data_IF_677293756269
#
_entry.id   IF_677293756269
#
_cell.length_a   1.000
_cell.length_b   1.000
_cell.length_c   1.000
_cell.angle_alpha   90.00
_cell.angle_beta   90.00
_cell.angle_gamma   90.00
#
_symmetry.space_group_name_H-M   'P 1'
#
loop_
_entity.id
_entity.type
_entity.pdbx_description
1 polymer ?
#
# COMPACT_ATOMS: atom_id res chain seq x y z
N UNK A 1 -16.39 6.76 11.76
CA UNK A 1 -15.33 7.52 13.09
C UNK A 1 -16.17 7.97 14.19
N UNK A 2 -15.40 8.07 15.40
CA UNK A 2 -16.03 9.26 16.32
C UNK A 2 -15.22 10.73 16.17
N UNK A 3 -15.48 11.83 15.93
CA UNK A 3 -14.36 12.85 15.72
C UNK A 3 -13.81 12.97 17.38
N UNK A 4 -13.00 13.09 17.56
CA UNK A 4 -12.26 13.10 19.39
C UNK A 4 -12.52 14.74 18.99
N UNK A 5 -12.18 15.09 20.69
CA UNK A 5 -12.52 16.22 21.21
C UNK A 5 -11.12 17.26 20.69
N UNK A 6 -9.77 16.07 20.69
CA UNK A 6 -8.35 16.74 20.44
C UNK A 6 -8.48 17.67 18.26
N UNK A 7 -9.51 16.24 17.95
CA UNK A 7 -9.50 16.40 16.63
C UNK A 7 -10.10 17.47 16.10
N UNK A 8 -11.46 17.96 17.18
CA UNK A 8 -12.11 19.10 17.05
C UNK A 8 -11.62 20.39 17.53
N UNK A 9 -11.16 20.31 18.36
CA UNK A 9 -10.32 21.34 18.70
C UNK A 9 -8.91 22.06 18.05
N UNK A 10 -8.36 20.79 17.33
CA UNK A 10 -7.48 21.39 16.38
C UNK A 10 -7.57 21.74 15.10
N UNK A 11 -8.97 21.71 14.75
CA UNK A 11 -9.60 21.59 13.46
C UNK A 11 -10.77 22.47 13.44
N UNK A 12 -11.17 23.42 14.37
CA UNK A 12 -12.21 24.10 14.58
C UNK A 12 -12.56 25.25 13.42
N UNK A 13 -11.41 25.70 13.06
CA UNK A 13 -11.52 26.45 12.31
C UNK A 13 -11.99 25.82 10.34
N UNK A 14 -12.27 24.23 10.70
CA UNK A 14 -12.76 23.84 9.57
C UNK A 14 -13.72 22.77 10.08
N UNK A 15 -14.04 22.65 11.25
CA UNK A 15 -14.84 21.20 11.60
C UNK A 15 -15.86 21.98 12.19
N UNK A 16 -16.99 21.90 12.90
CA UNK A 16 -17.91 21.95 13.89
C UNK A 16 -18.29 20.80 13.84
N UNK A 17 -19.37 20.60 15.29
CA UNK A 17 -20.13 19.75 15.78
C UNK A 17 -20.79 19.42 14.91
N UNK A 18 -21.61 18.33 14.59
CA UNK A 18 -22.70 17.69 14.11
C UNK A 18 -23.82 16.49 14.52
N UNK A 19 -23.57 16.97 16.96
CA UNK A 19 -23.95 16.17 17.55
C UNK A 19 -23.76 14.59 17.41
N UNK A 20 -24.87 14.23 18.17
CA UNK A 20 -25.21 12.54 18.16
C UNK A 20 -25.97 12.02 16.99
N UNK A 21 -24.47 11.67 15.90
CA UNK A 21 -24.79 10.94 14.36
C UNK A 21 -24.69 9.59 15.13
N UNK A 22 -25.54 8.73 14.15
CA UNK A 22 -25.67 6.95 14.43
C UNK A 22 -24.76 6.75 13.48
N UNK A 23 -23.48 5.73 13.97
CA UNK A 23 -22.76 5.10 13.31
C UNK A 23 -23.19 4.26 12.37
N UNK A 24 -23.04 4.27 11.21
CA UNK A 24 -23.75 3.51 9.99
C UNK A 24 -22.98 1.77 10.18
N UNK A 25 -21.71 1.46 10.43
CA UNK A 25 -21.19 0.34 10.38
C UNK A 25 -21.23 -0.52 11.71
N UNK A 26 -21.65 0.57 12.88
CA UNK A 26 -21.45 0.10 14.10
C UNK A 26 -23.02 0.30 14.77
N UNK A 27 -23.68 0.41 14.54
CA UNK A 27 -24.92 1.26 14.77
C UNK A 27 -25.37 2.14 16.12
N UNK A 28 -23.76 2.47 16.71
CA UNK A 28 -23.62 2.87 18.26
C UNK A 28 -23.68 4.95 17.63
N UNK A 29 -24.50 5.09 18.91
CA UNK A 29 -24.66 6.91 18.36
C UNK A 29 -23.26 7.19 19.02
N UNK A 30 -22.61 8.46 17.90
CA UNK A 30 -20.78 8.58 18.20
C UNK A 30 -21.30 10.21 17.76
N UNK A 31 -20.30 11.17 18.28
CA UNK A 31 -20.23 12.67 18.56
C UNK A 31 -19.59 12.70 16.77
N UNK A 32 -20.41 13.10 15.52
CA UNK A 32 -20.23 13.63 14.49
C UNK A 32 -19.34 15.05 14.38
N UNK A 33 -19.19 15.52 13.67
CA UNK A 33 -18.53 16.50 13.01
C UNK A 33 -18.77 16.56 11.45
N UNK A 34 -18.95 17.89 10.91
CA UNK A 34 -19.01 18.53 9.65
C UNK A 34 -18.46 19.46 9.38
N UNK A 35 -18.09 19.88 7.87
CA UNK A 35 -17.48 20.79 7.90
C UNK A 35 -17.98 22.06 7.86
N UNK A 36 -17.00 23.28 8.48
CA UNK A 36 -17.83 24.66 8.44
C UNK A 36 -18.73 24.92 6.96
N UNK A 37 -19.38 26.40 6.64
CA UNK A 37 -19.34 26.74 5.58
C UNK A 37 -18.31 27.10 4.98
N UNK A 38 -17.66 27.81 5.68
CA UNK A 38 -15.81 28.47 5.07
C UNK A 38 -15.61 27.17 4.42
N UNK A 39 -15.26 26.26 5.47
CA UNK A 39 -14.90 24.75 4.86
C UNK A 39 -15.31 24.17 3.47
N UNK A 40 -16.31 24.24 3.72
CA UNK A 40 -17.16 23.81 2.22
C UNK A 40 -17.08 24.47 1.07
N UNK A 41 -16.76 26.04 1.21
CA UNK A 41 -16.45 27.11 0.09
C UNK A 41 -14.61 26.77 -0.17
N UNK A 42 -14.25 26.83 0.85
CA UNK A 42 -12.95 26.22 0.70
C UNK A 42 -12.58 24.85 -0.12
N UNK A 43 -13.25 24.18 0.23
CA UNK A 43 -13.00 22.89 -0.91
C UNK A 43 -13.34 23.21 -2.16
N UNK A 44 -14.70 23.30 -2.27
CA UNK A 44 -15.29 24.28 -3.30
C UNK A 44 -14.07 24.72 -4.22
N UNK A 45 -13.64 25.73 -3.83
CA UNK A 45 -12.56 26.32 -4.48
C UNK A 45 -11.24 25.62 -4.50
N UNK A 46 -10.41 24.87 -3.97
CA UNK A 46 -9.46 24.16 -4.31
C UNK A 46 -9.45 22.85 -4.92
N UNK A 47 -11.19 22.32 -4.69
CA UNK A 47 -11.08 21.47 -6.23
C UNK A 47 -11.10 21.70 -7.04
N UNK A 48 -11.77 23.21 -7.54
CA UNK A 48 -11.79 23.67 -8.75
C UNK A 48 -10.63 24.51 -9.32
N UNK A 49 -9.27 24.55 -8.54
CA UNK A 49 -8.32 25.05 -8.79
C UNK A 49 -7.41 24.00 -9.37
N UNK A 50 -6.84 24.25 -10.90
CA UNK A 50 -6.06 23.13 -11.39
C UNK A 50 -4.84 22.75 -10.38
N UNK A 51 -4.40 23.31 -9.87
CA UNK A 51 -2.90 23.25 -9.12
C UNK A 51 -2.79 22.61 -7.81
N UNK A 52 -4.19 22.15 -7.64
CA UNK A 52 -4.52 21.56 -6.39
C UNK A 52 -5.26 20.25 -6.53
N UNK A 53 -5.94 20.18 -7.47
CA UNK A 53 -7.04 19.36 -8.16
C UNK A 53 -5.98 17.79 -8.31
N UNK A 54 -5.24 17.59 -8.64
CA UNK A 54 -4.42 17.16 -9.17
C UNK A 54 -3.28 16.15 -7.36
N UNK A 55 -3.44 16.77 -6.42
CA UNK A 55 -2.86 16.57 -4.86
C UNK A 55 -4.33 16.29 -4.21
N UNK A 56 -5.09 16.79 -4.59
CA UNK A 56 -6.25 16.45 -3.91
C UNK A 56 -7.12 14.74 -4.35
N UNK A 57 -6.87 14.93 -5.83
CA UNK A 57 -6.89 13.50 -6.06
C UNK A 57 -6.48 12.51 -6.19
N UNK A 58 -5.21 12.56 -5.98
CA UNK A 58 -4.11 12.26 -5.51
C UNK A 58 -4.23 11.28 -3.67
N UNK A 59 -4.43 12.28 -3.21
CA UNK A 59 -4.72 11.73 -1.64
C UNK A 59 -5.95 11.31 -1.47
N UNK A 60 -7.18 11.46 -2.23
CA UNK A 60 -8.65 10.80 -2.39
C UNK A 60 -8.33 8.93 -3.10
N UNK A 61 -7.53 8.98 -3.72
CA UNK A 61 -7.34 7.93 -4.66
C UNK A 61 -6.14 6.99 -3.83
N UNK A 62 -5.67 8.10 -3.24
CA UNK A 62 -4.83 6.97 -2.96
C UNK A 62 -5.11 6.09 -0.63
N UNK A 63 -6.04 6.58 -0.67
CA UNK A 63 -6.69 6.04 0.56
C UNK A 63 -7.78 6.40 1.32
N UNK A 64 -8.69 7.23 1.01
CA UNK A 64 -9.92 7.70 1.64
C UNK A 64 -10.90 6.83 0.98
N UNK A 65 -11.27 5.63 1.76
CA UNK A 65 -12.72 4.45 1.51
C UNK A 65 -13.71 5.67 1.68
N UNK A 66 -13.81 6.64 1.24
CA UNK A 66 -15.29 7.32 0.86
C UNK A 66 -16.10 6.08 -0.08
N UNK A 67 -17.26 6.11 1.01
CA UNK A 67 -18.27 5.72 -0.24
C UNK A 67 -19.21 7.10 -1.10
N UNK A 68 -18.87 6.85 -1.84
CA UNK A 68 -19.68 7.92 -2.77
C UNK A 68 -18.82 8.69 -3.40
N UNK A 69 -19.13 9.51 -4.67
CA UNK A 69 -17.24 9.37 -5.60
C UNK A 69 -17.04 11.25 -5.55
N UNK A 70 -15.54 11.27 -5.70
CA UNK A 70 -15.24 12.31 -6.04
C UNK A 70 -14.90 13.49 -4.78
N UNK A 71 -14.88 14.98 -5.39
CA UNK A 71 -14.89 15.61 -4.32
C UNK A 71 -16.70 15.87 -5.08
N UNK A 72 -17.01 15.93 -6.19
CA UNK A 72 -18.38 16.41 -6.18
C UNK A 72 -19.67 15.77 -5.72
N UNK A 73 -19.16 14.31 -5.24
CA UNK A 73 -20.31 13.31 -4.43
C UNK A 73 -20.00 13.79 -2.84
N UNK A 74 -19.18 14.25 -2.32
CA UNK A 74 -18.63 14.72 -1.39
C UNK A 74 -19.66 16.57 -0.80
N UNK A 75 -19.60 16.80 -1.95
CA UNK A 75 -20.26 18.22 -2.13
C UNK A 75 -21.79 18.39 -1.73
N UNK A 76 -22.18 16.92 -2.87
CA UNK A 76 -23.78 16.92 -2.74
C UNK A 76 -24.05 15.87 -2.13
N UNK A 77 -23.44 14.70 -1.17
CA UNK A 77 -24.07 13.93 0.47
C UNK A 77 -25.18 14.50 0.45
N UNK A 78 -26.58 13.96 0.48
CA UNK A 78 -27.73 13.72 1.56
C UNK A 78 -27.37 12.41 2.06
N UNK A 79 -27.68 12.34 3.41
CA UNK A 79 -27.06 11.45 4.16
C UNK A 79 -27.94 10.44 3.83
N UNK A 80 -27.78 9.35 2.58
CA UNK A 80 -28.99 8.08 2.60
C UNK A 80 -28.21 6.83 3.17
N UNK A 81 -29.14 6.00 4.09
CA UNK A 81 -28.17 5.16 4.48
C UNK A 81 -27.87 3.94 3.70
N UNK A 82 -26.49 3.53 4.12
CA UNK A 82 -25.65 1.97 3.80
C UNK A 82 -26.77 1.14 3.55
N UNK A 83 -26.15 0.17 2.66
CA UNK A 83 -26.33 -1.19 2.90
C UNK A 83 -24.97 -2.25 2.54
N UNK A 84 -24.65 -3.07 3.15
CA UNK A 84 -23.33 -3.49 3.19
C UNK A 84 -23.44 -4.60 2.25
N UNK A 85 -22.80 -5.27 0.66
CA UNK A 85 -23.00 -5.77 -0.27
C UNK A 85 -21.68 -7.05 -0.33
N UNK A 86 -22.01 -7.83 0.52
CA UNK A 86 -21.34 -9.46 0.81
C UNK A 86 -19.78 -9.46 0.61
N UNK A 87 -19.22 -9.72 1.86
CA UNK A 87 -17.57 -10.13 1.48
C UNK A 87 -17.81 -11.36 0.68
N UNK A 88 -16.62 -11.50 -0.20
CA UNK A 88 -16.84 -12.69 -0.85
C UNK A 88 -15.98 -14.23 0.03
N UNK A 89 -16.26 -15.16 -0.24
CA UNK A 89 -15.96 -16.00 0.55
C UNK A 89 -14.50 -16.06 0.48
N UNK A 90 -13.86 -16.25 1.51
CA UNK A 90 -12.46 -16.23 1.38
C UNK A 90 -12.37 -17.76 2.24
N UNK A 91 -11.06 -18.30 1.07
CA UNK A 91 -11.27 -19.71 1.07
C UNK A 91 -10.54 -20.25 2.79
N UNK A 92 -10.83 -20.86 2.82
CA UNK A 92 -9.85 -21.65 4.52
C UNK A 92 -8.50 -21.75 3.82
N UNK A 93 -7.70 -21.82 4.92
CA UNK A 93 -6.12 -22.20 4.71
C UNK A 93 -5.80 -23.93 4.80
N UNK A 94 -5.15 -24.06 3.38
CA UNK A 94 -4.42 -25.38 3.00
C UNK A 94 -3.87 -26.05 4.71
N UNK A 95 -4.22 -26.85 4.89
CA UNK A 95 -3.47 -27.74 6.08
C UNK A 95 -2.25 -28.66 5.21
N UNK A 96 -1.41 -28.32 5.78
CA UNK A 96 0.58 -29.32 5.87
C UNK A 96 1.11 -28.74 6.44
N UNK A 97 1.76 -28.95 7.45
CA UNK A 97 2.46 -28.61 8.34
C UNK A 97 4.33 -27.83 7.33
N UNK A 98 3.74 -26.68 8.02
CA UNK A 98 5.52 -26.06 6.92
C UNK A 98 6.86 -26.35 8.06
N UNK A 99 7.38 -27.48 7.86
CA UNK A 99 8.55 -27.95 8.04
C UNK A 99 9.46 -26.85 8.34
N UNK A 100 9.66 -25.94 6.99
CA UNK A 100 10.61 -25.65 6.53
C UNK A 100 9.80 -23.52 6.31
N UNK A 101 10.45 -22.52 5.74
CA UNK A 101 10.16 -21.26 5.13
C UNK A 101 10.04 -21.63 4.13
N UNK A 102 11.03 -22.44 2.89
CA UNK A 102 10.63 -22.67 1.88
C UNK A 102 8.82 -23.50 1.27
N UNK A 103 8.77 -24.81 2.38
CA UNK A 103 7.26 -25.39 2.41
C UNK A 103 6.43 -23.79 2.69
N UNK A 104 5.98 -23.36 3.46
CA UNK A 104 5.63 -21.82 3.60
C UNK A 104 5.67 -20.95 2.86
N UNK A 105 5.94 -20.46 1.97
CA UNK A 105 6.06 -19.79 0.73
C UNK A 105 5.42 -20.47 -0.39
N UNK A 106 6.11 -21.62 -0.46
CA UNK A 106 5.07 -22.71 -1.77
C UNK A 106 3.25 -22.86 -1.44
N UNK A 107 3.13 -22.79 0.02
CA UNK A 107 2.01 -23.14 0.14
C UNK A 107 0.79 -21.96 0.20
N UNK A 108 2.03 -20.51 0.24
CA UNK A 108 1.49 -19.14 0.30
C UNK A 108 1.01 -18.84 -1.03
N UNK A 109 1.90 -19.43 -2.25
CA UNK A 109 2.15 -19.09 -3.88
C UNK A 109 0.65 -19.85 -4.10
N UNK A 110 0.72 -21.48 -3.35
CA UNK A 110 0.04 -21.75 -4.05
C UNK A 110 -2.05 -21.48 -3.76
N UNK A 111 -1.69 -21.12 -2.45
CA UNK A 111 -3.13 -20.47 -2.36
C UNK A 111 -3.68 -19.14 -2.71
N UNK A 112 -2.31 -18.12 -2.96
CA UNK A 112 -2.92 -16.99 -3.11
C UNK A 112 -3.52 -17.57 -5.00
N UNK A 113 -2.79 -18.42 -5.66
CA UNK A 113 -3.08 -18.91 -6.83
C UNK A 113 -4.56 -19.41 -6.64
N UNK A 114 -4.96 -20.10 -6.20
CA UNK A 114 -6.58 -21.01 -5.80
C UNK A 114 -7.73 -19.92 -5.17
N UNK A 115 -7.12 -18.89 -4.28
CA UNK A 115 -8.30 -18.33 -3.75
C UNK A 115 -8.62 -17.17 -4.76
N UNK A 116 -10.16 -17.18 -4.66
CA UNK A 116 -10.88 -16.34 -5.62
C UNK A 116 -10.74 -14.80 -5.27
N UNK A 117 -10.35 -14.09 -5.91
CA UNK A 117 -9.70 -12.42 -5.99
C UNK A 117 -10.37 -11.51 -6.56
N UNK A 118 -11.83 -10.05 -6.06
CA UNK A 118 -11.81 -9.47 -5.81
C UNK A 118 -11.59 -8.28 -6.30
N UNK A 119 -11.29 -7.46 -7.33
CA UNK A 119 -10.86 -6.28 -7.51
C UNK A 119 -11.86 -5.09 -6.90
N UNK A 120 -11.34 -4.51 -6.02
CA UNK A 120 -12.17 -2.80 -5.24
C UNK A 120 -11.69 -1.95 -5.25
N UNK A 121 -12.16 -0.80 -5.44
CA UNK A 121 -11.53 0.42 -5.54
C UNK A 121 -12.85 1.31 -4.65
N UNK A 122 -12.14 1.43 -3.36
CA UNK A 122 -13.34 2.05 -2.40
C UNK A 122 -14.34 1.57 -1.90
N UNK A 123 -14.03 0.42 -1.53
CA UNK A 123 -15.21 -0.90 -1.19
C UNK A 123 -15.71 -1.37 -1.88
N UNK A 124 -16.01 -0.86 -3.52
CA UNK A 124 -16.81 -0.97 -4.65
C UNK A 124 -15.67 -2.43 -5.45
N UNK A 125 -16.68 -2.99 -5.83
CA UNK A 125 -16.16 -4.12 -6.72
C UNK A 125 -16.17 -3.20 -8.12
N UNK A 126 -14.99 -3.11 -9.24
CA UNK A 126 -14.77 -2.57 -10.27
C UNK A 126 -14.77 -3.70 -11.35
N UNK A 127 -14.31 -4.55 -10.99
CA UNK A 127 -14.34 -6.04 -12.57
C UNK A 127 -14.77 -7.14 -11.62
N UNK A 128 -14.77 -8.71 -12.50
CA UNK A 128 -15.08 -9.46 -12.34
C UNK A 128 -14.13 -10.11 -11.07
N UNK A 129 -14.93 -11.02 -10.54
CA UNK A 129 -13.90 -11.79 -9.87
C UNK A 129 -12.69 -12.48 -10.77
N UNK A 130 -11.56 -12.60 -10.18
CA UNK A 130 -10.24 -13.54 -11.24
C UNK A 130 -9.89 -14.36 -9.80
N UNK A 131 -9.05 -15.80 -10.98
CA UNK A 131 -7.95 -16.56 -10.02
C UNK A 131 -6.76 -16.52 -10.59
N UNK A 132 -5.79 -17.04 -9.65
CA UNK A 132 -4.70 -16.92 -10.41
C UNK A 132 -3.74 -15.97 -10.34
N UNK A 133 -2.27 -15.67 -10.19
CA UNK A 133 -1.38 -14.70 -10.33
C UNK A 133 -1.30 -13.63 -11.20
N UNK A 134 -1.63 -14.36 -12.63
CA UNK A 134 -1.50 -13.39 -13.76
C UNK A 134 -2.54 -12.93 -13.88
N UNK A 135 -3.89 -13.36 -13.74
CA UNK A 135 -5.47 -12.66 -13.56
C UNK A 135 -5.24 -11.17 -12.56
N UNK A 136 -4.96 -11.83 -11.68
CA UNK A 136 -4.79 -10.81 -10.43
C UNK A 136 -3.98 -9.83 -10.41
N UNK A 137 -2.80 -9.51 -11.09
CA UNK A 137 -1.79 -8.72 -12.01
C UNK A 137 -2.19 -7.80 -13.41
N UNK A 138 -3.31 -8.55 -14.14
CA UNK A 138 -4.33 -8.28 -15.76
C UNK A 138 -5.02 -7.21 -14.81
N UNK A 139 -5.70 -7.70 -13.28
CA UNK A 139 -6.75 -7.15 -12.93
C UNK A 139 -6.03 -5.79 -12.36
N UNK A 140 -5.09 -5.68 -11.81
CA UNK A 140 -3.75 -4.71 -11.00
C UNK A 140 -4.70 -2.72 -11.75
N UNK A 141 -4.46 -2.30 -10.53
CA UNK A 141 -4.87 -0.49 -11.56
C UNK A 141 -4.30 0.51 -10.21
N UNK A 142 -3.85 1.12 -10.59
CA UNK A 142 -3.59 2.55 -9.83
C UNK A 142 -2.86 3.79 -10.68
N UNK A 143 -4.33 4.96 -9.80
CA UNK A 143 -4.55 5.18 -9.07
C UNK A 143 -6.13 4.82 -9.14
N UNK A 144 -6.83 5.05 -10.17
CA UNK A 144 -7.78 4.47 -10.54
C UNK A 144 -8.38 3.42 -11.05
N UNK A 145 -9.59 2.68 -11.54
CA UNK A 145 -9.67 1.58 -12.46
C UNK A 145 -9.40 1.81 -13.90
N UNK A 146 -9.34 2.81 -14.29
CA UNK A 146 -8.68 2.97 -15.83
C UNK A 146 -7.22 2.75 -16.12
N UNK A 147 -6.58 3.21 -14.74
CA UNK A 147 -5.07 2.78 -15.17
C UNK A 147 -4.46 1.64 -14.33
N UNK A 148 -4.61 1.27 -15.91
CA UNK A 148 -3.67 -0.43 -15.23
C UNK A 148 -2.21 -0.55 -14.84
N UNK A 149 -1.57 -1.69 -14.80
CA UNK A 149 -0.38 -1.83 -14.72
C UNK A 149 0.70 -1.28 -15.73
N UNK A 150 0.25 -1.72 -17.00
CA UNK A 150 0.94 -0.75 -17.89
C UNK A 150 1.23 0.63 -18.07
N UNK A 151 -0.10 1.13 -17.90
CA UNK A 151 0.12 2.48 -17.81
C UNK A 151 0.94 3.09 -16.83
N UNK A 152 0.52 2.35 -15.60
CA UNK A 152 1.39 2.76 -14.42
C UNK A 152 2.80 2.13 -14.60
N UNK A 153 3.36 1.51 -15.36
CA UNK A 153 4.86 1.77 -15.41
C UNK A 153 5.41 2.40 -16.24
N UNK A 154 4.99 2.79 -17.20
CA UNK A 154 5.13 3.94 -18.23
C UNK A 154 5.09 5.28 -17.51
N UNK A 155 3.88 5.87 -16.50
CA UNK A 155 4.28 6.60 -16.06
C UNK A 155 5.30 6.88 -15.11
N UNK A 156 5.65 5.59 -14.64
CA UNK A 156 7.09 5.63 -12.96
C UNK A 156 8.11 5.62 -13.85
N UNK A 157 8.37 4.94 -15.25
CA UNK A 157 9.67 5.04 -15.91
C UNK A 157 10.80 6.28 -15.97
N UNK A 158 9.94 8.01 -15.79
CA UNK A 158 10.80 8.42 -15.16
C UNK A 158 11.11 8.46 -14.23
N UNK A 159 10.73 8.56 -13.05
CA UNK A 159 11.08 8.54 -11.89
C UNK A 159 12.31 7.16 -11.86
N UNK A 160 11.79 6.54 -12.22
CA UNK A 160 12.72 4.82 -12.09
C UNK A 160 14.64 5.38 -12.84
N UNK A 161 14.27 6.08 -13.81
CA UNK A 161 15.68 6.86 -14.35
C UNK A 161 15.90 7.70 -13.31
N UNK A 162 15.30 8.47 -12.71
CA UNK A 162 16.04 9.59 -12.01
C UNK A 162 16.58 8.72 -10.58
N UNK A 163 15.87 7.96 -9.91
CA UNK A 163 16.40 7.51 -9.32
C UNK A 163 17.55 6.74 -9.45
N UNK A 164 17.58 5.94 -10.69
CA UNK A 164 18.86 5.13 -11.29
C UNK A 164 20.37 6.26 -10.80
N UNK A 165 20.08 7.20 -11.62
CA UNK A 165 20.97 8.40 -11.67
C UNK A 165 21.26 8.52 -10.37
N UNK A 166 20.36 8.94 -9.30
CA UNK A 166 20.87 10.01 -7.94
C UNK A 166 21.57 8.58 -7.24
N UNK A 167 21.13 7.58 -7.16
CA UNK A 167 21.90 5.87 -6.56
C UNK A 167 23.12 5.86 -7.14
N UNK A 168 23.63 5.90 -8.09
CA UNK A 168 24.99 5.82 -8.67
C UNK A 168 26.19 6.76 -8.39
N UNK A 169 25.15 8.05 -7.47
CA UNK A 169 26.20 8.96 -6.77
C UNK A 169 25.68 8.97 -5.40
N UNK A 170 24.86 8.05 -4.75
CA UNK A 170 24.78 8.06 -3.52
C UNK A 170 25.64 8.08 -2.49
N UNK A 171 25.23 9.07 -1.53
CA UNK A 171 26.48 9.40 -0.86
C UNK A 171 27.51 10.49 -1.18
N UNK A 172 27.42 11.43 -2.30
CA UNK A 172 28.46 12.19 -2.76
C UNK A 172 27.80 13.05 -3.91
N UNK A 173 26.58 13.08 -3.63
CA UNK A 173 25.70 14.03 -4.18
C UNK A 173 26.25 15.44 -4.25
N UNK A 174 26.21 16.09 -5.37
CA UNK A 174 26.36 17.61 -5.59
C UNK A 174 25.09 18.39 -5.04
N UNK A 175 25.38 19.91 -5.27
CA UNK A 175 24.17 20.40 -4.77
C UNK A 175 22.83 20.23 -5.80
N UNK A 176 22.94 20.10 -7.37
CA UNK A 176 21.98 19.79 -7.97
C UNK A 176 21.43 18.43 -7.78
N UNK A 177 22.20 17.16 -7.33
CA UNK A 177 21.47 16.14 -7.37
C UNK A 177 20.75 15.89 -5.88
N UNK A 178 21.39 17.14 -5.07
CA UNK A 178 20.32 17.10 -3.82
C UNK A 178 19.15 17.55 -4.16
N UNK A 179 19.00 19.13 -4.68
CA UNK A 179 17.61 19.09 -4.99
C UNK A 179 16.80 18.73 -5.96
N UNK A 180 17.48 17.95 -6.89
CA UNK A 180 16.69 16.82 -7.64
C UNK A 180 16.09 15.97 -6.98
N UNK A 181 16.76 14.94 -5.68
CA UNK A 181 16.35 14.07 -5.09
C UNK A 181 15.38 14.68 -4.27
N UNK A 182 15.15 15.95 -3.80
CA UNK A 182 14.12 16.30 -2.95
C UNK A 182 12.96 16.45 -3.83
N UNK A 183 13.02 16.99 -5.03
CA UNK A 183 12.01 17.19 -6.12
C UNK A 183 11.22 15.29 -6.39
N UNK A 184 12.16 14.51 -6.33
CA UNK A 184 12.44 12.82 -6.81
C UNK A 184 11.34 12.57 -5.66
N UNK A 185 11.41 12.91 -4.67
CA UNK A 185 11.07 12.06 -3.38
C UNK A 185 9.12 12.69 -3.06
N UNK A 186 9.45 13.95 -3.73
CA UNK A 186 7.94 14.84 -3.38
C UNK A 186 7.15 14.07 -4.80
N UNK A 187 7.78 13.96 -5.84
CA UNK A 187 6.95 13.12 -6.64
C UNK A 187 6.49 11.51 -6.43
N UNK A 188 7.61 10.87 -5.85
CA UNK A 188 6.99 9.73 -5.37
C UNK A 188 6.14 9.69 -4.32
N UNK A 189 5.79 10.70 -3.38
CA UNK A 189 5.00 11.02 -2.03
C UNK A 189 3.43 11.62 -3.29
N UNK A 190 3.82 12.62 -3.87
CA UNK A 190 2.76 13.04 -4.81
C UNK A 190 1.93 11.84 -5.45
N UNK A 191 2.74 10.72 -6.25
CA UNK A 191 2.06 9.74 -7.13
C UNK A 191 1.42 8.70 -5.82
N UNK A 192 2.22 8.63 -4.84
CA UNK A 192 1.95 7.44 -4.14
C UNK A 192 0.82 8.30 -3.30
N UNK A 193 0.03 9.19 -3.26
CA UNK A 193 -0.68 10.01 -2.08
C UNK A 193 -0.85 10.45 -0.74
N UNK A 194 0.42 9.91 -0.56
CA UNK A 194 1.29 10.12 0.73
C UNK A 194 1.91 11.04 1.18
N UNK A 195 1.64 12.09 1.65
CA UNK A 195 2.50 13.50 1.57
C UNK A 195 2.95 13.27 3.22
N UNK A 196 4.17 13.73 2.61
CA UNK A 196 5.27 13.55 4.55
C UNK A 196 5.26 15.15 4.89
N UNK A 197 5.62 15.14 6.20
CA UNK A 197 6.45 16.37 7.05
C UNK A 197 7.61 16.83 6.35
N UNK A 198 8.06 18.20 6.24
CA UNK A 198 9.28 18.66 5.26
C UNK A 198 10.19 17.66 6.14
N UNK A 199 11.09 17.60 4.80
CA UNK A 199 12.21 16.90 4.69
C UNK A 199 13.28 17.76 4.02
N UNK A 200 14.52 17.40 3.99
CA UNK A 200 15.76 17.68 3.46
C UNK A 200 16.44 16.44 1.99
N UNK A 201 17.60 17.36 1.72
CA UNK A 201 17.98 15.99 0.99
C UNK A 201 18.78 14.91 1.70
N UNK A 202 19.53 15.53 3.09
CA UNK A 202 20.04 14.36 3.57
C UNK A 202 19.68 13.24 4.07
N UNK A 203 18.13 13.65 4.13
CA UNK A 203 17.11 12.53 4.63
C UNK A 203 16.89 11.97 3.76
N UNK A 204 16.50 12.01 1.99
CA UNK A 204 16.44 11.66 1.07
C UNK A 204 17.72 10.57 0.68
N UNK A 205 19.08 11.31 1.23
CA UNK A 205 20.54 10.15 0.77
C UNK A 205 20.49 9.70 1.87
N UNK A 206 20.32 9.31 3.13
CA UNK A 206 20.52 8.53 3.73
C UNK A 206 18.80 7.46 3.74
N UNK A 207 17.69 7.40 3.36
CA UNK A 207 17.36 6.55 2.63
C UNK A 207 17.62 5.94 1.51
N UNK A 208 17.84 6.35 0.62
CA UNK A 208 19.04 5.70 -0.94
C UNK A 208 20.47 4.92 -0.05
N UNK A 209 20.94 5.36 0.73
CA UNK A 209 22.04 4.47 0.98
C UNK A 209 21.67 3.29 1.99
N UNK A 210 20.50 3.37 2.82
CA UNK A 210 20.16 2.23 2.99
C UNK A 210 19.40 1.45 2.74
N UNK A 211 18.67 1.63 1.57
CA UNK A 211 18.44 0.83 0.88
C UNK A 211 18.82 0.00 -0.35
N UNK A 212 19.68 0.79 -0.64
CA UNK A 212 20.91 -0.03 -1.61
C UNK A 212 21.80 -0.75 -0.28
N UNK A 213 22.39 -0.19 0.52
CA UNK A 213 23.47 -1.00 1.46
C UNK A 213 22.61 -2.01 2.40
N UNK A 214 21.45 -2.15 2.03
CA UNK A 214 20.52 -3.05 3.31
C UNK A 214 20.91 -2.47 4.64
N UNK A 215 21.50 -2.00 5.11
CA UNK A 215 21.54 -1.45 6.53
C UNK A 215 20.96 -0.40 6.38
N UNK A 216 20.36 0.35 7.93
CA UNK A 216 19.81 1.59 8.47
C UNK A 216 20.89 2.81 8.24
N UNK A 217 20.47 3.63 7.67
CA UNK A 217 21.48 4.71 8.07
C UNK A 217 20.75 5.44 9.27
N UNK A 218 21.41 6.54 10.15
CA UNK A 218 21.11 7.68 10.68
C UNK A 218 20.66 8.66 9.99
N UNK A 219 18.87 8.83 10.55
CA UNK A 219 18.15 10.04 9.41
C UNK A 219 17.73 9.24 8.58
N UNK A 220 17.44 8.13 8.48
CA UNK A 220 16.87 7.56 7.42
C UNK A 220 15.54 7.27 8.09
N UNK A 221 14.74 7.94 7.25
CA UNK A 221 12.89 8.06 7.79
C UNK A 221 12.73 6.64 7.04
N UNK A 222 11.43 6.20 7.95
CA UNK A 222 10.89 5.14 7.11
C UNK A 222 9.39 4.82 7.34
N UNK A 223 8.53 5.01 6.41
CA UNK A 223 6.90 4.46 6.70
C UNK A 223 6.14 4.44 5.52
N UNK A 224 5.22 4.23 5.02
CA UNK A 224 4.62 3.81 3.69
C UNK A 224 4.54 4.94 2.56
N UNK A 225 5.12 5.79 2.59
CA UNK A 225 5.57 6.82 1.59
C UNK A 225 7.30 6.68 1.38
N UNK A 226 7.88 6.48 2.49
CA UNK A 226 9.42 6.15 2.72
C UNK A 226 9.47 4.73 2.14
N UNK A 227 9.00 3.83 2.09
CA UNK A 227 9.22 2.55 1.78
C UNK A 227 9.18 3.04 -0.19
N UNK A 228 8.53 3.31 -0.14
CA UNK A 228 8.24 4.17 -2.26
C UNK A 228 10.00 4.10 -2.53
N UNK A 229 10.21 5.76 -2.39
CA UNK A 229 11.18 6.29 -2.24
C UNK A 229 12.86 5.02 -1.92
N UNK A 230 12.89 4.34 -0.67
CA UNK A 230 12.92 3.20 -0.91
C UNK A 230 13.63 2.13 -2.04
N UNK A 231 12.19 1.52 -2.65
CA UNK A 231 11.71 0.88 -3.60
C UNK A 231 12.48 1.39 -5.34
N UNK A 232 12.09 2.75 -5.25
CA UNK A 232 12.40 3.47 -6.44
C UNK A 232 14.20 3.55 -6.29
N UNK A 233 14.92 3.57 -5.14
CA UNK A 233 16.25 3.83 -5.10
C UNK A 233 16.87 2.20 -5.78
N UNK A 234 15.98 1.41 -5.29
CA UNK A 234 16.80 0.07 -5.49
C UNK A 234 15.89 -0.54 -6.90
N UNK A 235 15.40 0.03 -7.31
CA UNK A 235 14.62 -0.65 -8.71
C UNK A 235 15.94 -1.10 -9.84
N UNK A 236 16.86 -0.25 -10.02
CA UNK A 236 18.32 -0.56 -11.09
C UNK A 236 19.16 -1.43 -10.12
N UNK A 237 18.71 -2.38 -9.29
CA UNK A 237 19.96 -3.36 -8.79
C UNK A 237 19.49 -4.92 -9.23
N UNK A 238 18.75 -4.37 -10.31
CA UNK A 238 18.11 -5.43 -11.12
C UNK A 238 16.59 -5.37 -10.75
N UNK A 239 15.91 -6.71 -11.31
CA UNK A 239 14.64 -6.71 -11.40
C UNK A 239 14.53 -7.61 -9.98
N UNK A 240 15.41 -8.06 -9.87
CA UNK A 240 15.28 -9.54 -8.92
C UNK A 240 16.22 -9.18 -7.35
N UNK A 241 16.57 -7.83 -7.37
CA UNK A 241 17.24 -7.40 -5.97
C UNK A 241 16.60 -6.11 -4.75
N UNK A 242 15.79 -5.55 -5.95
CA UNK A 242 14.98 -4.18 -5.60
C UNK A 242 13.98 -4.70 -4.32
N UNK A 243 13.89 -3.55 -3.24
CA UNK A 243 13.36 -3.52 -2.56
C UNK A 243 11.73 -2.97 -2.68
N UNK A 244 10.92 -3.70 -2.07
CA UNK A 244 9.21 -3.17 -2.70
C UNK A 244 8.64 -1.84 -1.52
N UNK A 245 7.46 -1.75 -2.33
CA UNK A 245 7.07 -1.27 -1.18
C UNK A 245 6.41 -1.81 -0.12
N UNK A 246 6.43 -1.97 0.47
CA UNK A 246 6.42 -2.73 1.99
C UNK A 246 5.43 -1.81 2.65
N UNK A 247 4.18 -1.50 2.42
CA UNK A 247 3.34 -0.65 2.87
C UNK A 247 2.16 -1.30 3.64
N UNK A 248 0.82 -1.02 4.00
CA UNK A 248 -0.12 -1.51 5.00
C UNK A 248 -0.77 -2.90 3.82
N UNK A 249 -0.41 -2.97 2.69
CA UNK A 249 -1.65 -3.37 1.75
C UNK A 249 -0.68 -4.68 1.46
N UNK A 250 0.36 -4.35 0.77
CA UNK A 250 1.33 -5.57 1.29
C UNK A 250 1.57 -6.25 2.14
N UNK A 251 1.46 -5.86 3.30
CA UNK A 251 2.11 -6.08 4.72
C UNK A 251 0.53 -7.04 4.59
N UNK A 252 -0.35 -6.71 5.17
CA UNK A 252 -1.78 -7.13 5.41
C UNK A 252 -2.15 -8.04 4.40
N UNK A 253 -1.65 -8.19 2.77
CA UNK A 253 -1.58 -9.48 2.34
C UNK A 253 -1.29 -11.07 2.57
N UNK A 254 -0.04 -10.54 2.83
CA UNK A 254 0.91 -11.46 3.10
C UNK A 254 0.57 -12.22 4.46
N UNK A 255 0.69 -11.14 5.98
CA UNK A 255 0.42 -11.27 7.46
C UNK A 255 -0.65 -12.28 7.77
N UNK A 256 -1.78 -11.71 6.56
CA UNK A 256 -3.47 -12.67 6.93
C UNK A 256 -3.73 -14.26 7.00
N UNK A 257 -2.34 -14.23 5.54
CA UNK A 257 -2.66 -15.69 4.41
C UNK A 257 -1.32 -16.28 5.65
N UNK A 258 -0.59 -15.59 5.89
CA UNK A 258 0.67 -16.50 7.47
C UNK A 258 0.28 -17.13 8.21
N UNK A 259 -0.53 -15.86 8.71
CA UNK A 259 -1.30 -15.98 10.00
C UNK A 259 -1.60 -17.67 9.86
N UNK A 260 -2.43 -17.30 9.41
CA UNK A 260 -4.35 -18.45 9.33
C UNK A 260 -3.37 -19.97 8.60
N UNK A 261 -2.03 -19.38 7.80
CA UNK A 261 -1.12 -21.11 7.11
C UNK A 261 -0.73 -21.87 8.62
N UNK A 262 0.10 -20.93 9.77
CA UNK A 262 0.77 -21.28 11.05
C UNK A 262 0.00 -21.53 11.63
N UNK A 263 -1.46 -21.04 11.65
CA UNK A 263 -2.61 -21.41 13.07
C UNK A 263 -3.05 -22.99 12.39
N UNK A 264 -3.24 -22.77 10.95
CA UNK A 264 -3.73 -24.26 10.64
C UNK A 264 -3.04 -25.71 10.83
N UNK A 265 -1.59 -25.41 11.15
CA UNK A 265 -0.37 -25.90 11.07
C UNK A 265 -0.46 -26.19 12.71
N UNK A 266 -0.99 -25.75 13.83
CA UNK A 266 -1.26 -25.36 15.09
C UNK A 266 -0.04 -24.86 15.93
N UNK A 267 0.63 -23.91 15.37
CA UNK A 267 1.56 -23.10 15.48
C UNK A 267 1.19 -22.11 16.79
N UNK A 268 1.69 -21.85 17.85
CA UNK A 268 1.13 -21.69 18.61
C UNK A 268 2.01 -19.60 19.12
N UNK A 269 3.24 -19.58 17.96
CA UNK A 269 3.69 -18.47 17.92
C UNK A 269 4.55 -18.16 16.45
N UNK A 270 5.24 -17.15 16.27
CA UNK A 270 5.40 -16.85 14.92
C UNK A 270 7.06 -17.55 14.97
N UNK A 271 7.41 -18.44 14.15
CA UNK A 271 8.20 -18.78 13.48
C UNK A 271 9.63 -17.43 13.70
N UNK A 272 10.95 -17.90 14.54
CA UNK A 272 11.86 -16.81 14.64
C UNK A 272 12.19 -16.48 13.12
N UNK A 273 12.46 -17.02 12.06
CA UNK A 273 12.60 -16.46 10.29
C UNK A 273 11.73 -15.76 9.92
N UNK A 274 10.53 -15.50 10.63
CA UNK A 274 9.39 -14.49 10.46
C UNK A 274 9.77 -12.97 11.50
N UNK A 275 10.72 -13.02 12.50
CA UNK A 275 10.34 -12.30 13.75
C UNK A 275 10.94 -10.75 12.92
N UNK A 276 10.80 -10.41 11.72
CA UNK A 276 11.23 -9.28 11.11
C UNK A 276 9.89 -8.59 10.69
N UNK A 277 9.13 -9.66 10.37
CA UNK A 277 8.03 -9.38 8.82
C UNK A 277 6.84 -8.89 10.50
N UNK A 278 6.87 -7.76 9.97
CA UNK A 278 5.66 -7.55 10.89
C UNK A 278 4.33 -6.09 10.49
N UNK A 279 3.42 -5.87 11.37
CA UNK A 279 2.52 -5.62 10.93
C UNK A 279 2.42 -3.98 10.71
N UNK A 280 1.80 -3.63 9.32
CA UNK A 280 2.03 -2.04 9.26
C UNK A 280 0.65 -1.66 9.54
N UNK A 281 0.26 -0.64 9.86
CA UNK A 281 -1.38 0.11 10.20
C UNK A 281 -1.60 0.42 9.06
N UNK A 282 -3.03 0.39 8.38
CA UNK A 282 -3.54 1.23 7.53
C UNK A 282 -3.78 2.81 7.81
N UNK A 283 -3.81 3.84 6.68
CA UNK A 283 -4.18 5.44 7.29
C UNK A 283 -5.68 5.64 7.54
N UNK A 284 -5.80 6.09 8.85
CA UNK A 284 -7.52 6.85 8.82
C UNK A 284 -8.60 5.39 9.58
N UNK A 285 -7.91 4.66 9.93
CA UNK A 285 -8.81 3.50 10.66
C UNK A 285 -10.01 3.41 10.02
N UNK A 286 -9.94 3.60 8.61
CA UNK A 286 -10.88 3.15 7.40
C UNK A 286 -11.02 1.47 7.41
N UNK A 287 -9.60 0.79 7.71
CA UNK A 287 -9.24 -0.38 7.61
C UNK A 287 -9.84 -1.23 9.29
N UNK A 288 -11.09 -1.88 9.23
CA UNK A 288 -11.30 -2.51 10.75
C UNK A 288 -9.79 -3.26 11.12
N UNK A 289 -9.35 -2.86 12.50
CA UNK A 289 -8.17 -3.39 13.00
C UNK A 289 -8.27 -4.75 12.46
N UNK A 290 -7.18 -5.39 11.85
CA UNK A 290 -7.03 -6.65 11.74
C UNK A 290 -6.50 -7.34 12.94
N UNK A 291 -7.87 -8.36 13.42
CA UNK A 291 -7.11 -9.34 14.32
C UNK A 291 -6.58 -10.31 14.02
N UNK A 292 -4.92 -10.34 13.92
CA UNK A 292 -4.33 -11.48 13.61
C UNK A 292 -4.19 -11.94 14.74
N UNK A 293 -4.59 -14.26 14.23
CA UNK A 293 -4.66 -14.76 15.48
C UNK A 293 -2.78 -14.85 16.21
N UNK A 294 -2.13 -15.09 15.51
CA UNK A 294 -0.71 -14.91 16.47
C UNK A 294 -0.33 -13.48 16.75
N UNK A 295 0.48 -13.25 17.65
CA UNK A 295 0.94 -11.98 18.30
C UNK A 295 2.26 -10.97 17.34
N UNK A 296 1.61 -10.73 15.88
CA UNK A 296 2.68 -9.99 15.05
C UNK A 296 3.49 -8.92 15.40
N UNK A 297 4.31 -8.89 15.34
CA UNK A 297 5.36 -7.47 16.08
C UNK A 297 4.96 -6.42 15.13
N UNK A 298 4.44 -4.85 15.52
CA UNK A 298 4.84 -3.81 14.72
C UNK A 298 6.11 -3.87 13.85
N UNK A 299 5.84 -3.70 12.22
CA UNK A 299 6.56 -3.65 11.28
C UNK A 299 6.59 -1.91 10.93
N UNK A 300 5.84 -0.82 11.54
CA UNK A 300 5.60 0.09 10.94
C UNK A 300 7.03 0.91 11.54
N UNK A 301 7.71 2.04 10.35
CA UNK A 301 8.59 2.81 10.45
C UNK A 301 9.85 1.79 10.79
N UNK A 302 9.76 0.83 10.34
CA UNK A 302 11.14 -0.08 10.42
C UNK A 302 11.91 -1.29 9.21
N UNK A 303 13.00 -0.27 9.32
CA UNK A 303 13.76 -0.73 7.86
C UNK A 303 13.90 -2.48 8.46
N UNK A 304 14.21 -2.59 9.01
CA UNK A 304 14.31 -4.63 9.48
C UNK A 304 13.40 -5.49 8.69
N UNK A 305 11.80 -4.46 8.84
CA UNK A 305 10.79 -5.15 8.12
C UNK A 305 10.74 -4.60 6.72
N UNK A 306 10.93 -3.65 6.38
CA UNK A 306 11.49 -3.78 5.06
C UNK A 306 12.02 -4.42 3.95
N UNK A 307 13.25 -4.62 4.59
CA UNK A 307 14.47 -5.82 4.02
C UNK A 307 13.71 -7.19 4.70
N UNK A 308 13.11 -7.82 5.69
CA UNK A 308 12.69 -8.94 5.45
C UNK A 308 11.33 -9.25 4.25
N UNK A 309 10.60 -8.08 4.61
CA UNK A 309 9.04 -8.11 3.56
C UNK A 309 9.45 -8.10 2.51
N UNK A 310 10.92 -7.97 1.73
CA UNK A 310 11.22 -7.72 0.61
C UNK A 310 11.95 -8.97 0.12
N UNK A 311 12.43 -9.52 1.23
CA UNK A 311 12.92 -11.35 1.41
C UNK A 311 11.79 -12.29 0.83
N UNK A 312 11.44 -11.84 1.61
CA UNK A 312 9.74 -12.75 1.38
C UNK A 312 9.28 -12.70 0.10
N UNK A 313 8.87 -11.56 -0.30
CA UNK A 313 8.63 -11.06 -1.89
C UNK A 313 9.02 -11.96 -3.12
N UNK A 314 10.65 -11.82 -2.27
CA UNK A 314 11.33 -12.31 -3.71
C UNK A 314 11.40 -13.79 -3.96
N UNK A 315 11.26 -14.56 -1.89
CA UNK A 315 11.00 -16.27 -2.43
C UNK A 315 9.59 -16.39 -3.16
N UNK A 316 8.71 -15.63 -3.18
CA UNK A 316 7.38 -15.78 -3.81
C UNK A 316 7.53 -15.70 -5.09
N UNK A 317 8.80 -14.35 -5.92
CA UNK A 317 8.97 -14.53 -6.78
C UNK A 317 9.47 -15.29 -7.27
N UNK A 318 10.15 -15.93 -6.67
CA UNK A 318 11.62 -17.24 -6.78
C UNK A 318 10.13 -18.31 -7.15
N UNK A 319 9.51 -18.61 -6.54
CA UNK A 319 8.94 -20.02 -6.09
C UNK A 319 7.90 -19.65 -7.83
N UNK A 320 7.36 -18.65 -7.78
CA UNK A 320 6.34 -18.46 -9.10
C UNK A 320 7.21 -18.13 -10.36
N UNK A 321 8.39 -18.38 -10.49
CA UNK A 321 8.65 -18.62 -11.50
C UNK A 321 9.60 -20.07 -11.39
N UNK A 322 9.41 -20.41 -10.45
CA UNK A 322 10.00 -22.18 -10.32
C UNK A 322 8.90 -23.03 -10.75
N UNK A 323 7.75 -22.65 -10.65
CA UNK A 323 6.60 -23.57 -10.79
C UNK A 323 6.16 -23.26 -12.30
N UNK A 324 6.81 -22.22 -13.17
CA UNK A 324 6.89 -22.08 -14.90
C UNK A 324 5.36 -21.06 -14.64
N UNK A 325 4.80 -20.47 -13.78
CA UNK A 325 3.75 -19.51 -13.89
C UNK A 325 4.21 -18.42 -14.25
N UNK A 326 3.83 -18.12 -15.91
CA UNK A 326 3.81 -17.05 -16.46
C UNK A 326 3.00 -15.53 -15.91
N UNK A 327 4.05 -14.71 -15.26
CA UNK A 327 3.47 -13.23 -14.88
C UNK A 327 2.68 -12.56 -16.09
N UNK A 328 3.05 -12.48 -17.50
CA UNK A 328 1.95 -12.37 -18.41
C UNK A 328 2.25 -12.75 -19.71
N UNK A 329 1.64 -12.84 -20.88
CA UNK A 329 2.08 -13.29 -21.99
C UNK A 329 2.16 -11.87 -22.64
N UNK A 330 2.94 -11.35 -23.78
CA UNK A 330 3.76 -10.43 -23.99
C UNK A 330 4.27 -10.76 -25.70
N UNK A 331 3.72 -10.45 -27.17
CA UNK A 331 3.32 -11.18 -28.37
C UNK A 331 3.45 -12.87 -28.16
N UNK A 332 3.02 -13.46 -27.44
CA UNK A 332 3.41 -14.95 -27.30
C UNK A 332 4.47 -15.55 -26.44
N UNK A 333 4.73 -14.34 -26.06
CA UNK A 333 5.94 -15.13 -25.06
C UNK A 333 5.65 -14.92 -23.27
N UNK A 334 5.95 -15.92 -22.68
CA UNK A 334 6.11 -15.85 -21.55
C UNK A 334 6.94 -14.96 -20.62
N UNK A 335 6.77 -13.92 -20.11
CA UNK A 335 7.26 -13.19 -18.98
C UNK A 335 7.31 -13.59 -17.85
N UNK A 336 8.64 -13.72 -16.87
CA UNK A 336 8.99 -13.86 -15.76
C UNK A 336 8.68 -13.01 -14.78
N UNK A 337 8.45 -13.48 -13.74
CA UNK A 337 7.75 -12.66 -12.46
C UNK A 337 9.24 -11.93 -12.14
N UNK A 338 8.87 -10.41 -11.67
CA UNK A 338 9.85 -9.32 -10.88
C UNK A 338 9.73 -9.06 -9.44
N UNK A 339 9.87 -9.09 -8.22
CA UNK A 339 9.33 -8.23 -7.23
C UNK A 339 8.38 -7.14 -6.94
N UNK A 340 8.39 -6.55 -8.10
CA UNK A 340 7.58 -5.85 -8.29
C UNK A 340 5.82 -6.06 -8.78
N UNK A 341 6.08 -6.90 -9.70
CA UNK A 341 4.97 -7.89 -10.31
C UNK A 341 4.17 -8.30 -9.38
N UNK A 342 4.83 -9.29 -8.43
CA UNK A 342 4.44 -9.74 -6.95
C UNK A 342 3.83 -8.92 -6.20
N UNK A 343 4.44 -7.67 -5.61
CA UNK A 343 4.19 -6.40 -5.05
C UNK A 343 2.89 -6.06 -5.15
N UNK A 344 2.97 -5.33 -6.85
CA UNK A 344 1.36 -5.32 -7.49
C UNK A 344 0.00 -6.01 -7.01
N UNK A 345 0.37 -7.21 -7.34
CA UNK A 345 -0.61 -8.60 -7.10
C UNK A 345 -0.86 -8.47 -5.38
N UNK A 346 0.12 -8.17 -4.67
CA UNK A 346 -0.32 -8.16 -3.67
C UNK A 346 -0.84 -6.87 -2.57
N UNK A 347 -0.65 -5.42 -3.51
CA UNK A 347 -1.25 -4.82 -3.17
C UNK A 347 -2.28 -4.72 -3.42
N UNK A 348 -2.62 -4.93 -4.30
CA UNK A 348 -4.15 -4.97 -4.72
C UNK A 348 -5.04 -6.21 -4.00
N UNK A 349 -5.11 -6.82 -3.56
CA UNK A 349 -5.25 -8.33 -2.84
C UNK A 349 -5.31 -7.70 -1.28
N UNK A 350 -4.32 -6.77 -0.85
CA UNK A 350 -4.38 -5.69 0.36
C UNK A 350 -5.47 -4.94 0.48
N UNK A 351 -6.64 -4.49 -0.26
CA UNK A 351 -7.69 -4.22 -0.08
C UNK A 351 -8.87 -4.68 1.18
#
# INVERSE_FOLDING_TARGET
MQATGDLMAANAHLLEPLGDVRNPASGRLVEGARLTPDAQTLLKTSASDSAWAEEIEALLAADIEVEAGGVDELLAASLDPYVEQGTAAVMAAPVGGAGSRGDLVARLVQWIDQDPFQPRYRGKAVRGQVQGWAERLEAYFWPTPDVDHRATQLRLTPLLNTAQALAATAGRWTHQEKEQANDFARAVFKWGGVPQKPFDARTVEAVFLSAIGGISQPGALMNSGWTKVAAFATGHVGADNGLVIWDSRVAHSLIRRIDALLVADGQLGIPSYLQHIGHVPGRGGTRKQVAYTLPWPSGYRSWPAVFAGSALVREIRDELNRLGIAALLIDGKATRWTARLVEMVLFMDGY
#
